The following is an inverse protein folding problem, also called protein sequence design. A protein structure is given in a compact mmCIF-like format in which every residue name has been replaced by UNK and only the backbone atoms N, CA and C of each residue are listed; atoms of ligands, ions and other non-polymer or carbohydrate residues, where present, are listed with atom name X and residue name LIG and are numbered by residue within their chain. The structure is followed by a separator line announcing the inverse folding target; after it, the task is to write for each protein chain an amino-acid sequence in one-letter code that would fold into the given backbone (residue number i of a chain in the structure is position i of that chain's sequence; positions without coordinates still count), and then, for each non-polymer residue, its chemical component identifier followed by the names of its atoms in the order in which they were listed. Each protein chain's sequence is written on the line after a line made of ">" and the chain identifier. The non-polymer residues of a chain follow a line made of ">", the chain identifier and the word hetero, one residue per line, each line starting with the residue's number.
data_IF_647929769336
#
_entry.id   IF_647929769336
#
_cell.length_a   1.000
_cell.length_b   1.000
_cell.length_c   1.000
_cell.angle_alpha   90.00
_cell.angle_beta   90.00
_cell.angle_gamma   90.00
#
_symmetry.space_group_name_H-M   'P 1'
#
loop_
_entity.id
_entity.type
_entity.pdbx_description
1 polymer ?
#
# COMPACT_ATOMS: atom_id res chain seq x y z
N UNK A 1 14.73 2.12 8.73
CA UNK A 1 15.73 0.56 8.66
C UNK A 1 16.66 0.28 10.20
N UNK A 2 15.79 -0.58 10.33
CA UNK A 2 16.35 -0.77 12.40
C UNK A 2 17.92 -0.72 12.34
N UNK A 3 18.29 -0.28 13.75
CA UNK A 3 19.65 -0.47 13.81
C UNK A 3 20.40 -1.37 14.25
N UNK A 4 19.22 -2.93 14.69
CA UNK A 4 19.66 -3.85 15.37
C UNK A 4 19.10 -4.64 14.56
N UNK A 5 20.36 -5.70 14.03
CA UNK A 5 20.77 -6.49 13.11
C UNK A 5 20.05 -7.31 13.04
N UNK A 6 19.37 -8.08 14.29
CA UNK A 6 17.79 -8.95 14.58
C UNK A 6 16.68 -8.60 14.18
N UNK A 7 16.21 -7.68 14.08
CA UNK A 7 15.06 -6.96 14.00
C UNK A 7 15.58 -6.62 12.57
N UNK A 8 16.65 -6.33 11.74
CA UNK A 8 16.40 -6.23 10.30
C UNK A 8 16.23 -7.85 9.60
N UNK A 9 16.99 -8.92 10.26
CA UNK A 9 16.60 -10.15 9.55
C UNK A 9 15.54 -10.45 9.47
N UNK A 10 14.78 -10.15 11.10
CA UNK A 10 13.39 -10.74 10.78
C UNK A 10 12.67 -9.66 10.20
N UNK A 11 12.54 -8.52 9.88
CA UNK A 11 11.82 -8.10 8.84
C UNK A 11 11.89 -8.58 7.02
N UNK A 12 13.17 -8.60 7.42
CA UNK A 12 13.63 -9.33 5.28
C UNK A 12 13.32 -10.74 5.84
N UNK A 13 13.27 -11.16 6.54
CA UNK A 13 12.35 -12.33 6.65
C UNK A 13 10.72 -12.84 6.48
N UNK A 14 9.97 -11.81 7.12
CA UNK A 14 8.28 -11.17 7.10
C UNK A 14 8.69 -11.21 5.28
N UNK A 15 9.17 -9.97 4.78
CA UNK A 15 8.93 -9.65 3.99
C UNK A 15 9.53 -10.21 2.61
N UNK A 16 9.97 -11.23 2.64
CA UNK A 16 10.63 -12.30 1.59
C UNK A 16 9.55 -13.60 1.67
N UNK A 17 8.60 -13.85 2.54
CA UNK A 17 7.73 -14.86 2.60
C UNK A 17 8.42 -15.96 2.86
N UNK A 18 9.52 -16.22 3.39
CA UNK A 18 10.49 -16.70 4.08
C UNK A 18 10.17 -17.57 5.37
N UNK A 19 9.34 -16.71 6.06
CA UNK A 19 8.90 -17.09 7.30
C UNK A 19 7.51 -18.03 7.61
N UNK A 20 7.38 -18.50 8.36
CA UNK A 20 5.78 -19.68 8.63
C UNK A 20 4.97 -18.81 8.75
N UNK A 21 4.87 -17.80 9.54
CA UNK A 21 3.98 -16.16 9.73
C UNK A 21 3.90 -15.63 8.14
N UNK A 22 2.99 -16.15 6.95
CA UNK A 22 3.12 -14.71 5.74
C UNK A 22 2.25 -13.74 6.42
N UNK A 23 2.14 -12.75 5.92
CA UNK A 23 1.48 -11.31 6.06
C UNK A 23 0.98 -11.53 4.94
N UNK A 24 -0.41 -11.88 4.75
CA UNK A 24 -1.46 -11.97 3.43
C UNK A 24 -1.93 -10.70 3.51
N UNK A 25 -1.07 -10.29 2.02
CA UNK A 25 -1.56 -8.69 1.79
C UNK A 25 -3.21 -8.21 1.51
N UNK A 26 -4.06 -8.82 1.55
CA UNK A 26 -5.20 -8.75 1.67
C UNK A 26 -5.90 -8.96 3.03
N UNK A 27 -5.47 -9.79 3.66
CA UNK A 27 -5.98 -9.73 4.84
C UNK A 27 -5.49 -8.38 5.57
N UNK A 28 -4.56 -8.30 5.32
CA UNK A 28 -3.91 -6.58 5.75
C UNK A 28 -4.77 -5.20 5.34
N UNK A 29 -4.88 -5.11 3.70
CA UNK A 29 -5.76 -4.54 3.72
C UNK A 29 -7.12 -4.21 4.03
N UNK A 30 -7.85 -5.64 4.19
CA UNK A 30 -8.97 -5.65 5.00
C UNK A 30 -8.66 -5.07 6.52
N UNK A 31 -8.02 -5.76 7.21
CA UNK A 31 -7.99 -5.47 8.84
C UNK A 31 -7.86 -3.51 8.54
N UNK A 32 -6.91 -3.10 7.84
CA UNK A 32 -6.39 -2.05 7.86
C UNK A 32 -8.22 -0.46 7.48
N UNK A 33 -8.43 -1.49 6.50
CA UNK A 33 -9.96 -0.93 5.80
C UNK A 33 -11.12 -0.89 6.88
N UNK A 34 -10.91 -1.94 7.84
CA UNK A 34 -12.23 -2.24 8.87
C UNK A 34 -11.43 -0.67 10.04
N UNK A 35 -10.27 -1.20 10.15
CA UNK A 35 -10.37 0.26 11.18
C UNK A 35 -9.97 1.46 10.88
N UNK A 36 -9.98 1.85 9.47
CA UNK A 36 -9.86 3.12 8.52
C UNK A 36 -11.66 2.97 8.98
N UNK A 37 -12.64 2.46 8.82
CA UNK A 37 -13.98 2.69 9.00
C UNK A 37 -14.31 3.14 10.31
N UNK A 38 -13.94 2.17 11.49
CA UNK A 38 -14.12 2.23 12.76
C UNK A 38 -13.67 4.12 12.93
N UNK A 39 -12.57 4.11 12.45
CA UNK A 39 -11.93 5.78 12.71
C UNK A 39 -12.26 6.53 12.56
N UNK A 40 -13.40 6.59 10.84
CA UNK A 40 -14.20 7.21 10.70
C UNK A 40 -15.65 7.58 11.44
N UNK A 41 -15.95 6.12 11.62
CA UNK A 41 -17.96 6.32 12.65
C UNK A 41 -18.57 7.06 12.36
N UNK A 42 -19.74 7.88 12.83
CA UNK A 42 -20.73 8.63 11.97
C UNK A 42 -20.63 10.16 11.71
N UNK A 43 -19.36 10.45 10.97
CA UNK A 43 -19.11 11.25 10.41
C UNK A 43 -20.09 11.69 9.58
N UNK A 44 -20.47 13.14 9.41
CA UNK A 44 -21.84 13.82 9.01
C UNK A 44 -21.05 13.87 7.21
N UNK A 45 -20.09 14.42 7.22
CA UNK A 45 -19.25 14.39 6.23
C UNK A 45 -17.97 13.98 6.31
N UNK A 46 -17.56 13.39 4.87
CA UNK A 46 -16.19 12.38 4.30
C UNK A 46 -15.96 13.00 3.48
N UNK A 47 -14.64 13.62 3.12
CA UNK A 47 -13.89 14.14 2.11
C UNK A 47 -13.10 12.87 1.59
N UNK A 48 -13.27 12.49 0.15
CA UNK A 48 -12.61 11.74 -0.71
C UNK A 48 -11.61 12.12 -1.07
N UNK A 49 -10.50 12.45 -0.69
CA UNK A 49 -9.39 13.11 -1.70
C UNK A 49 -9.07 11.79 -2.25
N UNK A 50 -8.74 12.19 -3.89
CA UNK A 50 -8.33 11.05 -4.61
C UNK A 50 -6.95 11.89 -5.42
N UNK A 51 -5.85 10.81 -5.30
CA UNK A 51 -4.58 10.86 -6.21
C UNK A 51 -4.24 9.87 -6.83
N UNK A 52 -4.30 9.69 -8.04
CA UNK A 52 -3.60 8.13 -8.40
C UNK A 52 -2.75 8.20 -8.85
N UNK A 53 -1.87 7.56 -8.36
CA UNK A 53 -0.15 7.30 -8.33
C UNK A 53 0.09 6.34 -9.30
N UNK A 54 0.74 5.88 -10.05
CA UNK A 54 1.84 4.73 -10.34
C UNK A 54 3.17 4.68 -10.07
N UNK A 55 3.50 3.75 -9.13
CA UNK A 55 4.06 2.99 -8.41
C UNK A 55 5.42 2.57 -9.69
N UNK A 56 6.10 2.62 -9.79
CA UNK A 56 7.31 2.50 -11.76
C UNK A 56 8.13 1.19 -11.11
N UNK A 57 8.59 0.67 -11.63
CA UNK A 57 9.44 -0.76 -11.33
C UNK A 57 10.03 -1.39 -12.25
N UNK A 58 10.99 -0.23 -13.48
CA UNK A 58 11.22 -0.50 -14.03
C UNK A 58 12.39 -2.35 -14.51
N UNK A 59 12.81 -2.55 -13.36
CA UNK A 59 13.75 -3.36 -13.33
C UNK A 59 13.07 -4.61 -12.60
N UNK A 60 11.67 -4.98 -12.28
CA UNK A 60 11.12 -5.93 -12.44
C UNK A 60 10.31 -6.56 -13.48
N UNK A 61 10.78 -7.74 -13.32
CA UNK A 61 10.39 -8.78 -14.29
C UNK A 61 8.67 -9.62 -13.74
N UNK A 62 8.97 -10.24 -12.60
CA UNK A 62 8.09 -11.50 -11.72
C UNK A 62 8.13 -10.78 -10.61
N UNK A 63 7.09 -10.36 -10.30
CA UNK A 63 6.28 -9.64 -9.12
C UNK A 63 4.58 -10.15 -8.84
N UNK A 64 4.01 -10.39 -7.92
CA UNK A 64 2.55 -10.36 -7.70
C UNK A 64 1.75 -9.14 -8.64
N UNK A 65 0.53 -8.98 -9.22
CA UNK A 65 -0.06 -8.08 -9.49
C UNK A 65 0.76 -6.97 -10.51
N UNK A 66 2.28 -7.48 -10.82
CA UNK A 66 2.56 -6.30 -11.75
C UNK A 66 1.98 -6.24 -13.02
N UNK A 67 1.43 -4.80 -13.27
CA UNK A 67 1.09 -4.24 -13.85
C UNK A 67 2.04 -3.65 -15.28
N UNK A 68 1.00 -2.69 -16.29
CA UNK A 68 2.35 -1.55 -16.53
C UNK A 68 1.56 -0.30 -16.34
N UNK A 69 2.61 0.17 -16.36
CA UNK A 69 2.32 2.36 -16.17
C UNK A 69 2.85 3.02 -17.08
N UNK A 70 2.55 4.14 -17.28
CA UNK A 70 3.48 4.95 -17.74
C UNK A 70 4.83 5.56 -17.48
N UNK A 71 6.10 5.52 -18.31
CA UNK A 71 6.90 6.47 -17.71
C UNK A 71 7.22 8.04 -17.54
N UNK A 72 8.12 8.85 -16.83
CA UNK A 72 7.95 10.21 -17.11
C UNK A 72 8.10 10.69 -18.80
N UNK A 73 8.91 9.50 -19.51
CA UNK A 73 8.95 9.76 -20.59
C UNK A 73 7.96 9.11 -21.57
N UNK A 74 7.00 8.46 -21.03
CA UNK A 74 5.28 8.44 -21.07
C UNK A 74 5.96 6.94 -22.27
N UNK A 75 7.04 6.05 -21.94
CA UNK A 75 7.19 4.59 -22.36
C UNK A 75 6.40 3.81 -21.11
N UNK A 76 6.17 2.59 -21.85
CA UNK A 76 5.39 1.89 -21.01
C UNK A 76 6.09 0.81 -20.16
N UNK A 77 6.26 1.07 -19.08
CA UNK A 77 6.81 0.35 -18.28
C UNK A 77 6.28 -0.77 -17.03
N UNK A 78 6.78 -1.68 -16.26
CA UNK A 78 6.72 -2.38 -15.38
C UNK A 78 5.82 -1.77 -13.88
N UNK A 79 4.79 -1.85 -12.99
CA UNK A 79 4.93 -0.71 -12.51
C UNK A 79 3.50 -1.72 -11.82
N UNK A 80 2.45 -0.48 -10.77
CA UNK A 80 1.25 -0.39 -10.15
C UNK A 80 0.79 0.70 -10.47
N UNK A 81 -0.72 0.56 -10.48
CA UNK A 81 -1.60 1.77 -10.98
C UNK A 81 -1.96 1.56 -10.07
N UNK A 82 -1.63 2.31 -8.88
CA UNK A 82 -2.39 2.36 -7.55
C UNK A 82 -3.52 4.00 -7.54
N UNK A 83 -4.96 3.48 -7.31
CA UNK A 83 -6.02 3.70 -7.04
C UNK A 83 -5.95 4.48 -5.36
N UNK A 84 -5.49 5.23 -5.29
CA UNK A 84 -5.25 5.52 -3.75
C UNK A 84 -6.38 6.67 -3.33
N UNK A 85 -7.41 6.93 -2.44
CA UNK A 85 -8.01 7.62 -1.98
C UNK A 85 -7.65 7.83 -0.42
N UNK A 86 -7.40 8.62 0.07
CA UNK A 86 -7.27 9.46 1.24
C UNK A 86 -8.60 9.82 1.90
N UNK A 87 -9.28 9.36 2.71
CA UNK A 87 -9.87 10.02 3.46
C UNK A 87 -9.97 10.80 4.56
N UNK A 88 -10.29 11.91 4.16
CA UNK A 88 -10.20 12.92 5.62
C UNK A 88 -12.01 13.40 6.27
N UNK A 89 -11.53 12.92 7.71
CA UNK A 89 -12.61 13.74 8.59
C UNK A 89 -12.25 15.20 8.88
N UNK A 90 -13.57 15.54 8.84
CA UNK A 90 -13.85 17.33 9.35
C UNK A 90 -14.53 17.51 10.11
N UNK A 91 -13.86 17.77 11.75
CA UNK A 91 -14.62 17.80 12.55
C UNK A 91 -14.90 19.23 12.36
N UNK A 92 -16.57 19.79 12.34
CA UNK A 92 -17.10 20.93 12.19
C UNK A 92 -17.46 20.63 14.34
N UNK A 93 -16.87 22.23 14.95
CA UNK A 93 -16.98 22.74 16.03
C UNK A 93 -18.20 23.33 15.98
#
# INVERSE_FOLDING_TARGET
>A
MSSDKKEYDVFKGLLSGKQVNTLDSGVLLDCVAARSLEALGNSLRVYVLHDPCDIRKPYASDMEDLGKVLSLQKEVISGYCRFNKVKLRCFFS
#
